data_IF_132554152743
#
_entry.id   IF_132554152743
#
_cell.length_a   1.000
_cell.length_b   1.000
_cell.length_c   1.000
_cell.angle_alpha   90.00
_cell.angle_beta   90.00
_cell.angle_gamma   90.00
#
_symmetry.space_group_name_H-M   'P 1'
#
loop_
_entity.id
_entity.type
_entity.pdbx_description
1 polymer ?
#
# COMPACT_ATOMS: atom_id res chain seq x y z
N UNK A 1 10.87 -17.85 1.63
CA UNK A 1 10.09 -17.17 2.60
C UNK A 1 9.28 -16.28 1.96
N UNK A 2 8.13 -15.95 2.72
CA UNK A 2 6.83 -15.27 2.18
C UNK A 2 7.39 -14.36 2.56
N UNK A 3 7.48 -13.30 1.79
CA UNK A 3 8.34 -11.66 1.26
C UNK A 3 6.45 -10.51 1.84
N UNK A 4 5.70 -11.93 1.53
CA UNK A 4 4.42 -10.86 2.16
C UNK A 4 3.88 -11.23 4.07
N UNK A 5 4.87 -11.89 4.73
CA UNK A 5 5.15 -12.09 5.83
C UNK A 5 5.90 -11.07 6.54
N UNK A 6 5.71 -10.17 7.76
CA UNK A 6 6.58 -9.67 8.39
C UNK A 6 7.88 -9.98 9.03
N UNK A 7 9.07 -9.65 9.31
CA UNK A 7 9.99 -10.21 9.94
C UNK A 7 9.97 -11.02 10.77
N UNK A 8 8.94 -11.10 11.89
CA UNK A 8 9.24 -11.80 12.72
C UNK A 8 7.51 -13.01 12.78
N UNK A 9 7.19 -13.21 11.64
CA UNK A 9 6.36 -13.94 11.59
C UNK A 9 4.28 -13.36 11.80
N UNK A 10 4.03 -14.17 10.71
CA UNK A 10 2.50 -13.98 10.48
C UNK A 10 1.52 -13.91 11.41
N UNK A 11 0.28 -13.72 10.76
CA UNK A 11 -1.37 -14.22 11.63
C UNK A 11 -1.83 -13.03 11.85
N UNK A 12 -1.26 -11.59 12.31
CA UNK A 12 -1.68 -10.73 13.45
C UNK A 12 -1.36 -8.91 12.25
N UNK A 13 -2.38 -8.02 12.24
CA UNK A 13 -1.91 -7.02 11.67
C UNK A 13 -1.08 -6.65 12.47
N UNK A 14 0.06 -6.09 12.29
CA UNK A 14 1.30 -5.08 13.51
C UNK A 14 1.88 -4.71 12.69
N UNK A 15 2.66 -3.46 13.28
CA UNK A 15 3.65 -2.64 12.79
C UNK A 15 5.34 -3.37 12.53
N UNK A 16 5.28 -4.50 12.25
CA UNK A 16 6.65 -5.12 12.30
C UNK A 16 6.58 -4.84 10.46
N UNK A 17 8.51 -4.30 10.51
CA UNK A 17 8.56 -4.62 8.89
C UNK A 17 8.76 -5.79 8.22
N UNK A 18 8.78 -5.74 7.01
CA UNK A 18 8.59 -6.24 5.76
C UNK A 18 9.91 -6.99 6.06
N UNK A 19 9.93 -8.51 5.60
CA UNK A 19 11.17 -9.10 5.74
C UNK A 19 12.49 -8.36 4.72
N UNK A 20 12.00 -7.56 3.90
CA UNK A 20 13.28 -6.72 2.93
C UNK A 20 13.06 -5.65 3.22
N UNK A 21 14.46 -4.63 3.12
CA UNK A 21 14.88 -3.41 3.35
C UNK A 21 13.93 -3.02 2.22
N UNK A 22 13.32 -1.47 2.52
CA UNK A 22 12.97 -0.21 1.33
C UNK A 22 13.81 -0.66 0.12
N UNK A 23 14.53 -0.41 -0.23
CA UNK A 23 15.74 -0.29 -1.43
C UNK A 23 15.27 -1.88 -2.02
N UNK A 24 14.75 -2.96 -1.61
CA UNK A 24 13.65 -4.33 -1.83
C UNK A 24 12.84 -4.03 -2.54
N UNK A 25 12.01 -3.11 -2.32
CA UNK A 25 10.40 -3.22 -2.34
C UNK A 25 9.74 -3.05 -3.65
N UNK A 26 8.31 -3.78 -4.09
CA UNK A 26 7.90 -3.97 -5.50
C UNK A 26 8.22 -2.21 -5.94
N UNK A 27 7.71 -1.31 -4.97
CA UNK A 27 7.87 0.00 -5.53
C UNK A 27 9.02 0.85 -6.02
N UNK A 28 10.20 0.66 -4.89
CA UNK A 28 11.17 1.07 -5.46
C UNK A 28 11.65 -0.13 -6.65
N UNK A 29 11.47 -1.15 -6.65
CA UNK A 29 12.10 -2.08 -8.35
C UNK A 29 11.48 -1.05 -9.11
N UNK A 30 10.07 -1.47 -9.54
CA UNK A 30 9.65 -0.50 -10.09
C UNK A 30 9.88 0.64 -10.81
N UNK A 31 9.91 1.69 -9.82
CA UNK A 31 10.75 2.81 -10.56
C UNK A 31 12.02 2.83 -10.98
N UNK A 32 12.97 2.31 -10.13
CA UNK A 32 14.60 2.26 -10.53
C UNK A 32 14.43 1.19 -12.16
N UNK A 33 13.54 0.36 -12.28
CA UNK A 33 13.42 -0.38 -13.87
C UNK A 33 12.89 0.82 -14.88
N UNK A 34 11.80 1.40 -14.38
CA UNK A 34 11.33 2.40 -15.08
C UNK A 34 12.52 3.48 -15.53
N UNK A 35 12.88 4.02 -14.30
CA UNK A 35 14.10 5.22 -14.79
C UNK A 35 15.84 4.46 -15.52
N UNK A 36 15.92 3.11 -15.28
CA UNK A 36 16.74 2.80 -16.14
C UNK A 36 16.19 2.36 -17.76
N UNK A 37 15.34 2.77 -17.88
CA UNK A 37 14.55 2.11 -19.47
C UNK A 37 14.72 3.49 -19.82
N UNK A 38 13.67 4.57 -19.12
CA UNK A 38 14.42 5.68 -19.74
C UNK A 38 15.50 6.36 -19.92
N UNK A 39 16.94 6.22 -19.13
CA UNK A 39 18.05 6.54 -18.99
C UNK A 39 18.61 5.90 -20.46
N UNK A 40 17.98 5.11 -21.16
CA UNK A 40 18.48 4.91 -22.32
C UNK A 40 18.36 5.33 -23.82
N UNK A 41 16.93 6.23 -23.81
CA UNK A 41 16.24 7.28 -24.34
C UNK A 41 15.83 8.58 -24.22
N UNK A 42 16.91 9.43 -22.95
CA UNK A 42 16.77 10.45 -23.53
C UNK A 42 16.48 11.16 -24.10
N UNK A 43 16.84 11.14 -25.35
CA UNK A 43 17.31 11.96 -26.40
C UNK A 43 15.84 11.12 -27.49
N UNK A 44 14.94 10.50 -27.18
CA UNK A 44 13.92 9.99 -27.95
C UNK A 44 12.57 10.56 -27.45
N UNK A 45 11.70 10.29 -28.23
CA UNK A 45 9.79 10.46 -27.64
C UNK A 45 9.94 9.00 -26.89
N UNK A 46 9.40 8.86 -26.02
CA UNK A 46 8.81 8.06 -24.73
C UNK A 46 7.38 8.22 -24.61
N UNK A 47 6.88 6.57 -24.46
CA UNK A 47 5.73 6.92 -23.41
C UNK A 47 5.66 5.83 -22.38
N UNK A 48 5.32 5.82 -20.78
CA UNK A 48 5.17 4.99 -20.19
C UNK A 48 4.16 4.94 -19.32
N UNK A 49 3.63 3.92 -19.14
CA UNK A 49 2.36 3.68 -18.17
C UNK A 49 2.98 2.47 -16.54
N UNK A 50 3.47 3.66 -15.51
CA UNK A 50 3.17 3.17 -14.67
C UNK A 50 2.56 2.59 -13.57
N UNK A 51 1.98 1.10 -13.57
CA UNK A 51 1.16 1.14 -12.41
C UNK A 51 1.80 0.46 -11.31
N UNK A 52 1.72 1.03 -10.19
CA UNK A 52 2.40 0.64 -8.95
C UNK A 52 0.91 -0.70 -8.17
N UNK A 53 1.35 -1.65 -7.29
CA UNK A 53 0.70 -2.33 -6.95
C UNK A 53 0.23 -1.69 -5.25
N UNK A 54 1.42 -1.35 -4.72
CA UNK A 54 0.74 -0.44 -3.48
C UNK A 54 -0.12 0.45 -3.77
N UNK A 55 -0.77 0.68 -2.77
CA UNK A 55 -1.02 0.31 -1.41
C UNK A 55 -2.36 -0.97 -1.04
N UNK A 56 -2.29 -1.87 -2.10
CA UNK A 56 -2.41 -3.02 -1.94
C UNK A 56 -2.42 -3.78 -0.93
N UNK A 57 -3.12 -4.69 -0.33
CA UNK A 57 -2.74 -5.80 0.10
C UNK A 57 -2.02 -6.53 -0.06
N UNK A 58 -1.26 -7.30 0.96
CA UNK A 58 -1.02 -8.21 2.38
C UNK A 58 -0.14 -6.11 2.65
N UNK A 59 -0.84 -5.79 3.35
CA UNK A 59 -0.46 -4.31 4.00
C UNK A 59 0.95 -4.72 5.03
N UNK A 60 1.97 -4.77 4.36
CA UNK A 60 3.41 -4.65 4.53
C UNK A 60 4.25 -4.27 3.83
N UNK A 61 5.05 -3.24 5.05
CA UNK A 61 6.13 -2.05 4.75
C UNK A 61 7.35 -2.38 5.51
N UNK A 62 8.16 -2.16 4.42
CA UNK A 62 9.54 -1.53 5.00
C UNK A 62 9.86 -0.92 5.55
N UNK A 63 10.91 -0.90 7.16
CA UNK A 63 11.53 0.37 7.25
C UNK A 63 12.20 1.39 6.56
N UNK A 64 11.64 2.86 6.86
CA UNK A 64 10.85 3.00 8.25
C UNK A 64 9.21 3.09 8.02
N UNK A 65 8.81 3.09 7.19
CA UNK A 65 7.63 2.80 6.06
C UNK A 65 6.33 2.26 7.68
N UNK A 66 6.57 1.19 7.95
CA UNK A 66 5.83 0.43 8.88
C UNK A 66 5.34 0.75 10.35
N UNK A 67 6.11 2.12 10.53
CA UNK A 67 6.02 2.83 12.00
C UNK A 67 5.80 4.38 11.63
N UNK A 68 5.95 5.06 10.29
CA UNK A 68 5.86 6.32 9.99
C UNK A 68 4.63 7.29 10.53
N UNK A 69 3.36 6.98 10.57
CA UNK A 69 2.29 6.75 11.02
C UNK A 69 2.09 6.24 12.43
N UNK A 70 1.64 7.10 13.10
CA UNK A 70 1.04 6.18 15.05
C UNK A 70 -0.58 6.12 14.49
N UNK A 71 -0.94 4.75 15.00
CA UNK A 71 -2.40 4.15 14.59
C UNK A 71 -3.49 4.88 15.70
N UNK A 72 -3.00 5.67 16.38
CA UNK A 72 -4.01 6.27 17.06
C UNK A 72 -4.26 7.58 16.82
N UNK A 73 -3.50 8.41 15.75
CA UNK A 73 -3.79 9.82 15.05
C UNK A 73 -4.36 9.38 13.77
N UNK A 74 -4.40 7.94 12.95
CA UNK A 74 -5.47 7.46 11.79
C UNK A 74 -6.73 8.06 11.96
N UNK A 75 -7.38 8.37 11.45
CA UNK A 75 -9.07 8.49 11.43
C UNK A 75 -9.26 7.46 11.73
N UNK A 76 -10.25 7.26 12.32
CA UNK A 76 -11.24 5.62 12.65
C UNK A 76 -12.49 5.68 11.30
N UNK A 77 -12.38 4.47 11.38
CA UNK A 77 -13.63 3.75 9.71
C UNK A 77 -15.14 4.97 10.35
N UNK A 78 -15.60 4.98 8.84
CA UNK A 78 -17.18 5.69 9.49
C UNK A 78 -17.61 4.48 8.48
N UNK A 79 -18.45 3.94 9.98
CA UNK A 79 -18.94 3.06 9.99
C UNK A 79 -20.56 3.04 10.66
N UNK A 80 -21.85 2.26 10.93
CA UNK A 80 -22.90 2.44 12.03
C UNK A 80 -21.81 1.56 13.18
N UNK A 81 -23.17 1.84 14.27
CA UNK A 81 -22.69 1.25 15.28
C UNK A 81 -22.64 -0.36 15.39
N UNK A 82 -22.94 -0.87 14.77
CA UNK A 82 -22.84 -2.62 14.64
C UNK A 82 -23.12 -2.62 13.20
N UNK A 83 -22.61 -4.32 12.87
CA UNK A 83 -22.17 -4.91 11.67
C UNK A 83 -23.91 -5.01 11.43
N UNK A 84 -24.75 -5.01 12.15
CA UNK A 84 -26.18 -5.52 11.66
C UNK A 84 -26.83 -4.62 11.27
N UNK A 85 -26.71 -3.23 12.07
CA UNK A 85 -27.62 -1.90 11.19
C UNK A 85 -26.05 -1.13 10.03
N UNK A 86 -25.43 -2.05 9.84
CA UNK A 86 -24.67 -1.55 8.61
C UNK A 86 -25.20 -2.11 8.10
N UNK A 87 -25.65 -3.17 7.76
CA UNK A 87 -26.35 -4.58 7.04
C UNK A 87 -27.28 -4.13 6.85
N UNK A 88 -28.33 -3.47 7.25
CA UNK A 88 -29.64 -2.57 6.94
C UNK A 88 -29.45 -2.06 5.70
N UNK A 89 -28.45 -1.38 5.43
CA UNK A 89 -28.37 -0.19 4.61
C UNK A 89 -28.61 -1.11 3.00
N UNK A 90 -28.19 -1.94 2.52
CA UNK A 90 -27.88 -2.88 1.12
C UNK A 90 -28.17 -4.33 1.52
N UNK A 91 -29.13 -4.83 0.74
CA UNK A 91 -28.71 -6.74 1.39
C UNK A 91 -27.48 -6.90 1.01
N UNK A 92 -26.92 -6.92 0.29
CA UNK A 92 -25.70 -7.06 -0.09
C UNK A 92 -24.56 -6.98 1.17
N UNK A 93 -24.46 -5.78 1.73
CA UNK A 93 -23.64 -5.43 2.99
C UNK A 93 -23.40 -6.80 3.72
N UNK A 94 -24.84 -7.50 4.21
CA UNK A 94 -24.47 -8.57 5.41
C UNK A 94 -24.05 -9.20 4.93
N UNK A 95 -23.80 -10.11 3.73
CA UNK A 95 -23.50 -11.31 3.11
C UNK A 95 -21.98 -10.38 2.44
N UNK A 96 -21.55 -9.31 2.60
CA UNK A 96 -19.83 -8.56 2.14
C UNK A 96 -19.55 -9.27 3.76
N UNK A 97 -20.42 -8.75 4.73
CA UNK A 97 -19.55 -8.75 6.06
C UNK A 97 -19.10 -10.18 6.63
N UNK A 98 -19.68 -11.08 6.15
CA UNK A 98 -19.89 -12.89 6.18
C UNK A 98 -18.90 -13.04 5.44
N UNK A 99 -18.61 -12.72 4.22
CA UNK A 99 -17.92 -13.43 2.76
C UNK A 99 -16.51 -13.04 3.09
N UNK A 100 -15.85 -12.26 3.39
CA UNK A 100 -14.71 -11.61 3.03
C UNK A 100 -13.88 -12.00 4.08
N UNK A 101 -12.68 -13.03 4.16
CA UNK A 101 -12.06 -13.37 5.06
C UNK A 101 -10.87 -12.26 5.18
N UNK A 102 -10.42 -12.41 6.72
CA UNK A 102 -9.83 -11.74 6.64
C UNK A 102 -7.60 -12.12 5.84
N UNK A 103 -8.12 -13.38 5.50
CA UNK A 103 -6.88 -13.30 4.75
C UNK A 103 -6.61 -13.12 3.41
N UNK A 104 -7.98 -12.40 2.95
CA UNK A 104 -7.54 -11.36 1.72
C UNK A 104 -7.27 -10.29 1.36
N UNK A 105 -6.83 -9.87 2.85
CA UNK A 105 -6.33 -8.46 3.45
C UNK A 105 -5.15 -8.70 4.13
N UNK A 106 -4.37 -9.42 4.79
CA UNK A 106 -3.91 -10.37 5.77
C UNK A 106 -2.83 -11.38 5.90
N UNK A 107 -2.02 -11.72 4.69
CA UNK A 107 -1.34 -12.54 4.55
C UNK A 107 -1.11 -13.65 6.07
N UNK A 108 -1.30 -14.85 5.77
CA UNK A 108 -1.56 -15.72 6.93
C UNK A 108 -2.58 -15.30 7.70
N UNK A 109 -3.26 -14.76 8.01
CA UNK A 109 -4.29 -14.29 8.54
C UNK A 109 -5.63 -15.37 8.98
N UNK A 110 -7.12 -15.37 9.98
CA UNK A 110 -7.51 -16.61 10.06
C UNK A 110 -8.28 -16.28 9.16
N UNK A 111 -8.84 -17.10 8.38
CA UNK A 111 -10.71 -16.92 7.68
C UNK A 111 -11.31 -16.36 8.24
N UNK A 112 -11.41 -15.78 9.25
CA UNK A 112 -12.71 -15.13 10.34
C UNK A 112 -13.47 -13.83 9.19
N UNK A 113 -14.34 -13.63 9.34
CA UNK A 113 -14.61 -12.25 8.53
C UNK A 113 -13.54 -11.08 9.13
N UNK A 114 -13.38 -10.41 7.49
CA UNK A 114 -12.48 -9.16 7.92
C UNK A 114 -13.63 -7.71 8.73
N UNK A 115 -14.79 -8.08 8.68
CA UNK A 115 -15.68 -7.44 8.84
C UNK A 115 -15.65 -6.70 10.59
N UNK A 116 -15.14 -8.27 11.22
CA UNK A 116 -15.03 -8.16 13.04
C UNK A 116 -14.08 -7.71 12.92
N UNK A 117 -12.80 -7.23 12.61
CA UNK A 117 -11.53 -7.04 13.06
C UNK A 117 -11.93 -5.87 14.20
N UNK A 118 -10.89 -5.76 14.91
CA UNK A 118 -10.89 -4.67 15.83
C UNK A 118 -10.44 -3.56 15.27
N UNK A 119 -11.08 -2.30 16.50
CA UNK A 119 -10.65 -0.63 16.05
C UNK A 119 -9.15 -0.91 15.86
N UNK A 120 -8.21 -1.08 16.67
CA UNK A 120 -6.98 -0.93 16.95
C UNK A 120 -6.35 -1.64 16.02
N UNK A 121 -7.07 -3.18 15.32
CA UNK A 121 -6.65 -3.83 14.11
C UNK A 121 -6.19 -3.08 13.03
N UNK A 122 -8.23 -2.34 13.11
CA UNK A 122 -7.97 -1.75 11.59
C UNK A 122 -7.29 0.07 11.73
N UNK A 123 -6.98 0.68 12.93
CA UNK A 123 -6.57 1.81 12.19
C UNK A 123 -4.62 0.78 12.72
N UNK A 124 -4.31 -0.13 12.71
CA UNK A 124 -2.92 -0.38 12.51
C UNK A 124 -2.89 -0.71 11.70
N UNK A 125 -3.54 -0.96 10.66
CA UNK A 125 -3.53 -1.78 9.51
C UNK A 125 -3.45 -0.18 8.36
N UNK A 126 -4.66 0.92 8.76
CA UNK A 126 -4.72 1.70 7.83
C UNK A 126 -3.40 2.52 8.26
N UNK A 127 -2.69 2.62 9.35
CA UNK A 127 -1.11 3.25 9.39
C UNK A 127 0.04 2.95 8.15
N UNK A 128 -0.50 1.24 8.42
CA UNK A 128 0.79 0.75 7.57
C UNK A 128 0.19 1.27 6.34
N UNK A 129 -0.93 1.11 5.85
CA UNK A 129 -1.08 1.79 4.30
C UNK A 129 -1.16 2.86 4.36
N UNK A 130 -1.15 3.91 4.78
CA UNK A 130 -0.32 5.27 4.89
C UNK A 130 0.88 4.89 4.78
N UNK A 131 1.85 4.58 5.38
CA UNK A 131 3.50 4.06 5.14
C UNK A 131 3.38 3.93 3.59
N UNK A 132 2.92 3.01 3.50
CA UNK A 132 2.79 2.38 1.58
C UNK A 132 2.68 3.71 0.75
N UNK A 133 1.45 4.04 1.11
CA UNK A 133 1.26 5.40 0.31
C UNK A 133 2.89 6.09 0.12
N UNK A 134 3.40 7.10 1.58
CA UNK A 134 4.12 7.71 1.48
C UNK A 134 6.03 6.97 0.73
N UNK A 135 5.68 5.79 0.50
CA UNK A 135 6.67 5.19 -0.02
C UNK A 135 6.35 5.51 -1.59
N UNK A 136 5.28 5.71 -1.91
CA UNK A 136 5.25 5.36 -3.22
C UNK A 136 5.33 6.95 -3.76
N UNK A 137 4.82 7.76 -2.61
CA UNK A 137 5.37 9.70 -2.99
C UNK A 137 6.70 9.61 -3.23
N UNK A 138 7.37 9.26 -2.14
CA UNK A 138 8.89 9.24 -2.11
C UNK A 138 9.67 8.80 -3.82
N UNK A 139 8.82 7.32 -4.14
CA UNK A 139 9.31 7.49 -5.54
C UNK A 139 9.04 8.42 -6.74
N UNK A 140 7.60 8.56 -6.72
CA UNK A 140 7.44 10.17 -7.76
C UNK A 140 7.99 10.90 -7.54
N UNK A 141 8.53 11.64 -6.33
CA UNK A 141 9.40 12.15 -6.06
C UNK A 141 10.69 12.40 -6.91
N UNK A 142 11.53 10.90 -7.01
CA UNK A 142 12.72 10.36 -7.63
C UNK A 142 12.02 10.30 -8.85
N UNK A 143 11.30 10.11 -9.61
CA UNK A 143 10.86 10.10 -11.39
C UNK A 143 10.88 11.75 -11.36
N UNK A 144 9.96 12.18 -10.68
CA UNK A 144 10.78 14.21 -10.88
C UNK A 144 11.47 14.63 -11.03
N UNK A 145 12.71 14.37 -9.78
CA UNK A 145 14.00 14.79 -9.80
C UNK A 145 15.03 14.16 -10.84
N UNK A 146 14.46 13.17 -11.19
CA UNK A 146 14.91 12.37 -12.85
C UNK A 146 14.89 13.35 -13.92
N UNK A 147 13.60 13.61 -14.23
CA UNK A 147 13.37 14.08 -15.40
C UNK A 147 13.70 15.77 -15.05
N UNK A 148 13.88 16.25 -14.19
CA UNK A 148 14.15 17.17 -13.75
C UNK A 148 15.75 17.22 -14.07
N UNK A 149 16.78 16.72 -13.50
CA UNK A 149 17.96 16.31 -13.89
C UNK A 149 18.59 16.24 -14.89
N UNK A 150 17.62 15.30 -16.10
CA UNK A 150 18.03 15.29 -17.07
C UNK A 150 17.18 16.71 -18.36
N UNK A 151 16.59 17.51 -17.99
CA UNK A 151 15.63 18.23 -18.59
C UNK A 151 14.92 17.89 -19.39
N UNK A 152 14.21 16.93 -19.16
CA UNK A 152 12.78 16.22 -19.55
C UNK A 152 11.62 16.70 -19.09
N UNK A 153 11.82 17.31 -17.51
CA UNK A 153 10.51 17.55 -16.97
C UNK A 153 9.27 18.54 -17.87
N UNK A 154 10.18 19.69 -18.30
CA UNK A 154 9.52 21.02 -18.70
C UNK A 154 8.78 20.35 -20.22
N UNK A 155 8.95 19.19 -20.56
CA UNK A 155 8.87 18.72 -21.81
C UNK A 155 7.49 17.44 -21.66
N UNK A 156 7.49 16.42 -20.96
CA UNK A 156 6.64 15.61 -20.46
C UNK A 156 5.37 16.08 -19.76
N UNK A 157 4.36 14.97 -20.35
CA UNK A 157 2.84 15.58 -19.71
C UNK A 157 2.91 14.13 -18.98
N UNK A 158 2.28 14.55 -17.17
CA UNK A 158 2.08 13.65 -16.37
C UNK A 158 0.95 13.77 -16.16
N UNK A 159 0.16 12.50 -16.30
CA UNK A 159 -0.70 11.95 -15.54
C UNK A 159 -0.58 11.26 -14.60
N UNK A 160 -1.60 11.39 -13.42
CA UNK A 160 -1.46 10.53 -12.11
C UNK A 160 -2.93 10.56 -12.05
N UNK A 161 -3.46 9.20 -11.59
CA UNK A 161 -4.67 8.25 -10.72
C UNK A 161 -4.80 8.06 -9.71
#
# INVERSE_FOLDING_TARGET
MNVFLPKNGGGDITSAPASYKKEHSDTVFLTDTMMDWISTREEEDWFVHLSYLRPHPPWVAAEPYNTLYDPEKVSPPIRAQSLEEEGKQHPMLSVIHEMKPKSDFFEGSSSTPVAKVSDEEFLQAKATYYGLMTEIDDQLGRIVEYLKATGQYESTLIVYE
#
